data_IF_399318471153
#
_entry.id   IF_399318471153
#
_cell.length_a   1.000
_cell.length_b   1.000
_cell.length_c   1.000
_cell.angle_alpha   90.00
_cell.angle_beta   90.00
_cell.angle_gamma   90.00
#
_symmetry.space_group_name_H-M   'P 1'
#
loop_
_entity.id
_entity.type
_entity.pdbx_description
1 polymer ?
#
# COMPACT_ATOMS: atom_id res chain seq x y z
N UNK A 1 -2.38 -61.21 -2.55
CA UNK A 1 -0.88 -59.64 -2.91
C UNK A 1 -1.53 -59.26 -3.73
N UNK A 2 -2.27 -57.96 -3.50
CA UNK A 2 -2.88 -57.04 -4.60
C UNK A 2 -1.63 -55.75 -4.89
N UNK A 3 -1.09 -55.63 -5.93
CA UNK A 3 -0.61 -54.48 -6.18
C UNK A 3 -1.41 -53.61 -7.03
N UNK A 4 -1.13 -52.09 -6.17
CA UNK A 4 -1.85 -50.85 -6.27
C UNK A 4 -0.96 -50.17 -7.19
N UNK A 5 -1.19 -50.10 -8.24
CA UNK A 5 -0.71 -49.19 -9.23
C UNK A 5 -0.88 -47.56 -9.13
N UNK A 6 0.12 -47.10 -8.45
CA UNK A 6 -0.01 -45.45 -8.79
C UNK A 6 0.08 -45.37 -9.98
N UNK A 7 -0.69 -44.35 -10.06
CA UNK A 7 -1.19 -43.65 -11.39
C UNK A 7 -0.46 -42.23 -11.29
N UNK A 8 0.80 -42.01 -12.01
CA UNK A 8 1.39 -40.48 -11.95
C UNK A 8 0.40 -40.10 -12.65
N UNK A 9 -0.41 -38.56 -11.47
CA UNK A 9 -1.04 -37.80 -12.05
C UNK A 9 0.25 -36.78 -12.96
N UNK A 10 -0.13 -36.43 -13.95
CA UNK A 10 1.34 -35.51 -14.89
C UNK A 10 0.65 -34.42 -13.97
N UNK A 11 2.06 -33.91 -13.88
CA UNK A 11 2.20 -32.09 -13.01
C UNK A 11 1.85 -31.03 -14.03
N UNK A 12 0.35 -31.19 -13.71
CA UNK A 12 -0.15 -29.67 -14.15
C UNK A 12 1.12 -28.47 -13.99
N UNK A 13 1.15 -28.11 -15.53
CA UNK A 13 2.08 -26.99 -15.13
C UNK A 13 0.63 -26.04 -14.87
N UNK A 14 1.39 -25.28 -13.81
CA UNK A 14 0.22 -24.13 -13.66
C UNK A 14 0.37 -22.53 -14.55
N UNK A 15 0.00 -22.67 -15.47
CA UNK A 15 0.07 -21.84 -16.79
C UNK A 15 -1.25 -20.65 -16.17
N UNK A 16 -1.86 -20.47 -15.32
CA UNK A 16 -2.80 -20.14 -14.32
C UNK A 16 -2.35 -19.00 -13.68
N UNK A 17 -2.38 -17.72 -13.60
CA UNK A 17 -1.98 -16.77 -12.49
C UNK A 17 -2.38 -17.13 -11.48
N UNK A 18 -1.62 -17.42 -10.14
CA UNK A 18 -2.98 -17.53 -9.30
C UNK A 18 -2.86 -16.44 -8.52
N UNK A 19 -3.53 -16.51 -7.42
CA UNK A 19 -3.36 -15.68 -6.75
C UNK A 19 -2.76 -15.17 -5.70
N UNK A 20 -1.44 -16.15 -5.02
CA UNK A 20 -0.28 -15.56 -4.65
C UNK A 20 0.65 -15.16 -5.85
N UNK A 21 0.72 -15.41 -6.80
CA UNK A 21 1.86 -15.01 -7.99
C UNK A 21 1.07 -13.51 -8.03
N UNK A 22 0.00 -13.42 -8.38
CA UNK A 22 -0.39 -11.90 -8.27
C UNK A 22 -0.58 -11.23 -7.00
N UNK A 23 -0.61 -11.82 -6.00
CA UNK A 23 -0.40 -11.10 -5.13
C UNK A 23 1.16 -10.50 -4.30
N UNK A 24 1.84 -11.21 -4.49
CA UNK A 24 3.62 -11.23 -4.48
C UNK A 24 4.10 -10.16 -5.66
N UNK A 25 3.50 -10.20 -6.75
CA UNK A 25 4.00 -9.25 -8.01
C UNK A 25 3.48 -7.53 -7.81
N UNK A 26 2.03 -7.57 -7.23
CA UNK A 26 1.89 -6.61 -6.60
C UNK A 26 2.42 -6.18 -5.99
N UNK A 27 2.87 -6.40 -4.79
CA UNK A 27 4.41 -6.04 -3.78
C UNK A 27 5.18 -5.62 -4.41
N UNK A 28 5.52 -6.85 -5.01
CA UNK A 28 7.62 -6.88 -5.68
C UNK A 28 7.13 -5.12 -6.34
N UNK A 29 6.01 -4.70 -7.38
CA UNK A 29 6.17 -3.85 -8.02
C UNK A 29 5.57 -2.20 -7.11
N UNK A 30 5.07 -2.23 -6.17
CA UNK A 30 4.85 -1.34 -5.64
C UNK A 30 5.65 -1.11 -4.07
N UNK A 31 6.72 -2.36 -3.89
CA UNK A 31 7.17 -1.71 -2.85
C UNK A 31 8.07 -0.88 -2.04
N UNK A 32 7.93 0.38 -3.18
CA UNK A 32 8.99 1.46 -3.12
C UNK A 32 7.73 2.57 -3.58
N UNK A 33 6.27 2.23 -3.32
CA UNK A 33 4.74 3.53 -3.28
C UNK A 33 4.73 3.17 -5.05
N UNK A 34 3.49 3.99 -5.38
CA UNK A 34 2.98 4.47 -6.63
C UNK A 34 4.18 5.38 -7.57
N UNK A 35 4.85 4.53 -8.77
CA UNK A 35 5.37 5.60 -9.85
C UNK A 35 4.32 6.04 -10.88
N UNK A 36 3.01 5.81 -10.72
CA UNK A 36 2.53 6.58 -11.79
C UNK A 36 2.31 7.91 -11.92
N UNK A 37 3.23 8.66 -12.45
CA UNK A 37 3.15 10.02 -12.49
C UNK A 37 1.67 11.05 -12.46
N UNK A 38 1.13 11.79 -11.60
CA UNK A 38 0.36 12.64 -11.95
C UNK A 38 0.79 13.46 -13.07
N UNK A 39 -0.11 14.31 -13.71
CA UNK A 39 0.06 15.16 -15.04
C UNK A 39 0.18 16.17 -14.04
N UNK A 40 1.75 16.24 -13.48
CA UNK A 40 2.18 17.55 -13.58
C UNK A 40 3.52 17.71 -14.22
N UNK A 41 3.66 18.88 -15.46
CA UNK A 41 4.65 19.55 -16.27
C UNK A 41 5.57 19.93 -15.17
N UNK A 42 6.96 18.94 -15.07
CA UNK A 42 7.95 19.66 -15.01
C UNK A 42 9.11 18.35 -15.17
N UNK A 43 9.75 18.87 -16.13
CA UNK A 43 10.77 18.05 -17.33
C UNK A 43 12.23 18.37 -16.08
N UNK A 44 12.33 16.56 -16.01
CA UNK A 44 13.46 16.61 -15.40
C UNK A 44 14.59 15.16 -15.56
N UNK A 45 15.32 15.19 -16.67
CA UNK A 45 16.71 14.31 -17.02
C UNK A 45 16.64 13.18 -16.63
N UNK A 46 15.23 12.69 -16.04
CA UNK A 46 15.94 10.71 -15.87
C UNK A 46 14.66 9.79 -16.35
N UNK A 47 14.29 10.49 -17.80
CA UNK A 47 13.07 9.96 -18.25
C UNK A 47 12.71 8.47 -18.41
N UNK A 48 13.72 7.49 -18.52
CA UNK A 48 13.79 6.77 -19.38
C UNK A 48 13.13 5.39 -17.96
N UNK A 49 14.15 5.34 -16.59
CA UNK A 49 13.55 4.58 -16.34
C UNK A 49 12.32 4.30 -15.08
N UNK A 50 12.06 6.06 -15.10
CA UNK A 50 10.60 6.34 -14.67
C UNK A 50 9.39 6.12 -15.16
N UNK A 51 9.74 6.34 -16.49
CA UNK A 51 8.61 6.22 -17.29
C UNK A 51 7.84 4.64 -17.68
N UNK A 52 8.89 3.96 -17.65
CA UNK A 52 8.83 2.42 -17.88
C UNK A 52 7.96 1.99 -17.13
N UNK A 53 9.09 2.28 -15.88
CA UNK A 53 8.35 1.64 -14.39
C UNK A 53 6.59 1.78 -13.68
N UNK A 54 5.96 3.29 -14.35
CA UNK A 54 4.53 3.65 -14.49
C UNK A 54 4.10 2.71 -15.45
N UNK A 55 4.56 2.86 -16.81
CA UNK A 55 3.73 1.77 -17.30
C UNK A 55 3.39 0.44 -17.09
N UNK A 56 4.90 0.16 -16.47
CA UNK A 56 4.63 -1.26 -16.05
C UNK A 56 3.82 -1.58 -14.72
N UNK A 57 3.57 -0.84 -13.80
CA UNK A 57 2.49 -1.01 -12.97
C UNK A 57 0.81 -0.77 -13.54
N UNK A 58 1.09 0.28 -14.30
CA UNK A 58 -0.59 0.54 -15.02
C UNK A 58 -0.99 -0.94 -15.48
N UNK A 59 0.11 -1.53 -16.41
CA UNK A 59 -0.06 -2.03 -17.19
C UNK A 59 -0.66 -3.82 -16.42
N UNK A 60 0.22 -3.81 -15.12
CA UNK A 60 -0.30 -4.70 -14.73
C UNK A 60 -1.38 -4.65 -13.76
N UNK A 61 -1.80 -3.72 -13.15
CA UNK A 61 -3.06 -3.30 -12.54
C UNK A 61 -4.50 -3.36 -13.78
N UNK A 62 -3.99 -2.95 -14.81
CA UNK A 62 -5.36 -3.38 -15.76
C UNK A 62 -5.68 -4.81 -15.96
N UNK A 63 -4.32 -5.35 -16.02
CA UNK A 63 -4.46 -7.02 -16.74
C UNK A 63 -5.03 -7.96 -15.53
N UNK A 64 -4.59 -7.64 -14.52
CA UNK A 64 -4.79 -8.64 -13.03
C UNK A 64 -6.28 -8.09 -12.33
N UNK A 65 -6.15 -6.70 -12.23
CA UNK A 65 -7.95 -5.96 -12.08
C UNK A 65 -9.09 -6.21 -12.63
N UNK A 66 -10.30 -6.52 -12.34
CA UNK A 66 -11.23 -6.35 -12.57
C UNK A 66 -11.66 -4.75 -12.88
N UNK A 67 -12.24 -4.39 -14.11
CA UNK A 67 -12.43 -3.05 -14.47
C UNK A 67 -13.20 -1.81 -13.27
N UNK A 68 -13.62 -2.72 -12.64
CA UNK A 68 -14.65 -2.17 -11.44
C UNK A 68 -14.41 -2.63 -9.76
N UNK A 69 -13.19 -3.14 -9.95
CA UNK A 69 -12.43 -3.75 -8.28
C UNK A 69 -12.61 -2.62 -7.44
N UNK A 70 -12.92 -3.24 -6.38
CA UNK A 70 -13.57 -2.82 -5.01
C UNK A 70 -12.55 -2.30 -4.07
N UNK A 71 -12.19 -1.26 -3.78
CA UNK A 71 -11.69 -0.79 -3.12
C UNK A 71 -12.09 0.16 -1.86
N UNK A 72 -11.57 0.48 -0.96
CA UNK A 72 -11.31 1.54 0.31
C UNK A 72 -12.42 2.29 -0.57
N UNK A 73 -11.43 3.40 -0.91
CA UNK A 73 -11.72 4.49 -1.16
C UNK A 73 -12.68 4.43 -2.23
N UNK A 74 -13.07 3.38 -2.87
CA UNK A 74 -14.09 3.37 -4.43
C UNK A 74 -13.65 2.02 -5.45
N UNK A 75 -13.81 2.71 -6.35
CA UNK A 75 -13.87 1.53 -7.57
C UNK A 75 -12.85 1.59 -8.75
N UNK A 76 -12.67 0.83 -8.95
CA UNK A 76 -11.46 0.75 -10.41
C UNK A 76 -9.99 1.05 -10.37
N UNK A 77 -9.70 0.34 -11.30
CA UNK A 77 -7.92 0.88 -11.37
C UNK A 77 -7.43 2.25 -10.80
N UNK A 78 -8.18 3.27 -11.18
CA UNK A 78 -7.97 4.79 -11.22
C UNK A 78 -7.90 5.18 -9.53
N UNK A 79 -8.88 4.07 -9.02
CA UNK A 79 -9.25 5.03 -7.38
C UNK A 79 -7.60 3.71 -6.91
N UNK A 80 -7.40 2.96 -6.99
CA UNK A 80 -6.17 2.25 -6.57
C UNK A 80 -4.61 3.09 -6.43
N UNK A 81 -4.61 3.89 -7.99
CA UNK A 81 -3.93 4.59 -7.63
C UNK A 81 -3.49 5.88 -6.96
N UNK A 82 -4.95 6.88 -7.11
CA UNK A 82 -5.19 7.85 -5.99
C UNK A 82 -4.80 7.28 -4.44
N UNK A 83 -5.47 6.56 -4.08
CA UNK A 83 -4.81 5.96 -2.77
C UNK A 83 -3.51 5.99 -2.20
N UNK A 84 -2.45 5.74 -3.49
CA UNK A 84 -1.19 5.56 -3.29
C UNK A 84 -0.90 7.24 -3.26
N UNK A 85 -1.40 8.14 -4.40
CA UNK A 85 -1.27 9.66 -4.15
C UNK A 85 -1.87 10.41 -3.28
N UNK A 86 -2.61 9.83 -2.77
CA UNK A 86 -3.12 11.21 -1.63
C UNK A 86 -2.59 11.09 -0.50
N UNK A 87 -1.58 10.40 -0.47
CA UNK A 87 -0.17 10.76 0.85
C UNK A 87 1.58 10.99 -0.46
N UNK A 88 1.36 12.15 -0.63
CA UNK A 88 2.17 12.16 -1.99
C UNK A 88 3.92 11.95 -1.11
N UNK A 89 3.92 12.93 0.12
CA UNK A 89 4.92 12.25 0.87
C UNK A 89 5.74 10.75 1.24
N UNK A 90 4.54 10.48 2.10
CA UNK A 90 4.52 9.15 2.25
C UNK A 90 4.91 8.25 1.33
N UNK A 91 4.23 8.41 -0.11
CA UNK A 91 4.19 7.60 -1.16
C UNK A 91 5.54 7.62 -1.89
N UNK A 92 6.26 9.11 -1.57
CA UNK A 92 8.03 8.95 -1.99
C UNK A 92 9.11 8.64 -1.28
N UNK A 93 8.32 8.23 -0.23
CA UNK A 93 9.68 7.69 0.87
C UNK A 93 8.85 6.23 1.80
N UNK A 94 7.85 5.78 1.11
CA UNK A 94 7.34 4.36 1.55
C UNK A 94 8.42 2.97 1.37
N UNK A 95 8.24 2.28 2.34
CA UNK A 95 8.99 0.72 1.67
C UNK A 95 8.10 -0.24 2.27
N UNK A 96 7.58 -1.22 1.20
CA UNK A 96 6.67 -1.63 1.89
C UNK A 96 7.26 -3.14 2.06
N UNK A 97 7.01 -4.47 2.91
CA UNK A 97 6.99 -5.77 2.57
C UNK A 97 6.19 -6.25 2.80
N UNK A 98 5.66 -7.30 1.47
CA UNK A 98 5.20 -8.46 2.18
C UNK A 98 6.09 -9.79 3.56
N UNK A 99 5.05 -9.74 4.16
CA UNK A 99 5.24 -10.30 5.11
C UNK A 99 4.54 -12.27 5.26
N UNK A 100 3.41 -12.13 4.89
CA UNK A 100 2.67 -13.01 4.87
C UNK A 100 1.96 -12.99 3.65
N UNK A 101 1.62 -14.33 3.03
CA UNK A 101 0.23 -14.70 2.54
C UNK A 101 -0.24 -15.89 2.81
N UNK A 102 -1.70 -15.91 2.88
CA UNK A 102 -2.83 -17.30 3.59
C UNK A 102 -3.84 -16.86 2.83
N UNK A 103 -4.90 -17.79 2.65
CA UNK A 103 -6.53 -17.78 2.13
C UNK A 103 -7.00 -17.84 3.86
N UNK A 104 -7.92 -17.03 3.53
CA UNK A 104 -8.80 -17.06 4.94
C UNK A 104 -10.10 -18.22 4.87
N UNK A 105 -10.95 -18.22 5.64
CA UNK A 105 -12.22 -19.27 5.65
C UNK A 105 -12.97 -19.01 4.09
N UNK A 106 -12.92 -17.71 3.77
CA UNK A 106 -14.22 -17.89 2.52
C UNK A 106 -12.99 -17.76 1.14
N UNK A 107 -11.83 -18.26 1.07
CA UNK A 107 -10.77 -19.10 0.11
C UNK A 107 -10.25 -17.05 -0.85
N UNK A 108 -10.79 -16.17 0.33
CA UNK A 108 -9.94 -14.80 -0.26
C UNK A 108 -8.52 -15.53 0.14
N UNK A 109 -7.46 -14.34 -0.94
CA UNK A 109 -6.01 -14.02 0.07
C UNK A 109 -5.70 -12.98 0.50
N UNK A 110 -5.17 -13.29 1.56
CA UNK A 110 -4.83 -12.11 2.71
C UNK A 110 -3.02 -12.20 2.38
N UNK A 111 -3.00 -10.82 2.64
CA UNK A 111 -1.45 -10.51 3.21
C UNK A 111 -1.44 -9.70 3.89
N UNK A 112 -0.17 -10.01 4.50
CA UNK A 112 -0.01 -9.44 5.98
C UNK A 112 1.35 -8.23 5.56
N UNK A 113 1.47 -7.11 5.72
CA UNK A 113 2.71 -6.24 5.20
C UNK A 113 3.23 -5.64 6.24
N UNK A 114 4.28 -4.87 6.19
CA UNK A 114 4.65 -3.85 6.64
C UNK A 114 5.17 -2.71 6.05
N UNK A 115 4.71 -1.76 6.54
CA UNK A 115 5.13 -0.51 5.41
C UNK A 115 6.41 0.69 6.12
N UNK A 116 7.13 0.88 5.97
CA UNK A 116 8.22 1.75 6.41
C UNK A 116 8.15 2.64 6.12
N UNK A 117 8.34 4.25 6.91
CA UNK A 117 7.72 5.83 6.36
C UNK A 117 8.67 6.34 7.11
N UNK A 118 9.75 6.75 6.74
CA UNK A 118 10.16 8.37 7.73
C UNK A 118 9.85 9.42 7.59
N UNK A 119 9.42 10.14 8.85
CA UNK A 119 8.93 11.38 8.94
C UNK A 119 9.82 12.46 8.30
N UNK A 120 9.87 13.07 7.25
CA UNK A 120 10.34 14.60 7.08
C UNK A 120 10.06 15.62 7.53
N UNK A 121 11.21 16.48 7.46
CA UNK A 121 9.92 17.95 7.85
C UNK A 121 9.35 18.72 6.42
N UNK A 122 9.08 18.17 5.39
CA UNK A 122 8.45 18.29 4.42
C UNK A 122 7.08 17.39 4.81
N UNK A 123 6.98 16.10 5.12
CA UNK A 123 5.64 15.30 5.53
C UNK A 123 5.19 16.16 6.39
N UNK A 124 5.82 16.46 7.47
CA UNK A 124 5.41 17.02 8.37
C UNK A 124 4.70 18.88 8.19
N UNK A 125 5.00 19.20 7.14
CA UNK A 125 4.53 20.43 6.58
C UNK A 125 3.07 20.36 5.79
N UNK A 126 3.50 19.12 4.93
CA UNK A 126 1.99 18.81 4.05
C UNK A 126 0.93 18.12 4.10
N UNK A 127 1.60 17.44 5.38
CA UNK A 127 0.81 15.85 5.64
C UNK A 127 0.07 15.80 6.99
N UNK A 128 0.61 16.65 7.82
CA UNK A 128 0.29 16.97 9.44
C UNK A 128 -0.37 18.86 9.24
N UNK A 129 -1.19 18.99 8.81
CA UNK A 129 -1.60 20.25 9.09
C UNK A 129 -0.96 20.90 10.15
N UNK A 130 -1.70 20.58 11.66
CA UNK A 130 -1.59 21.12 12.98
C UNK A 130 -0.02 21.69 12.82
N UNK A 131 1.09 20.63 11.89
CA UNK A 131 2.61 21.95 12.67
C UNK A 131 2.53 22.93 11.26
N UNK A 132 1.72 22.96 9.89
CA UNK A 132 1.78 24.27 9.38
C UNK A 132 1.30 25.55 9.34
N UNK A 133 0.33 25.46 10.59
CA UNK A 133 -0.56 26.82 10.64
C UNK A 133 0.17 27.58 12.14
N UNK A 134 1.61 27.24 12.39
CA UNK A 134 2.03 28.19 13.40
C UNK A 134 2.92 29.32 12.40
N UNK A 135 2.28 30.51 12.38
CA UNK A 135 2.90 31.79 11.96
C UNK A 135 4.29 32.09 12.47
N UNK A 136 4.87 31.50 13.29
CA UNK A 136 6.06 31.24 14.05
C UNK A 136 6.88 29.91 13.36
N UNK A 137 8.09 30.39 13.52
CA UNK A 137 9.91 29.90 12.46
C UNK A 137 9.79 28.33 12.76
N UNK A 138 9.44 28.09 14.19
CA UNK A 138 9.48 26.85 14.73
C UNK A 138 8.07 25.51 15.22
N UNK A 139 9.16 24.51 14.61
CA UNK A 139 7.86 23.39 14.84
C UNK A 139 7.13 23.17 16.05
N UNK A 140 5.90 22.69 16.03
CA UNK A 140 5.26 22.63 18.01
C UNK A 140 6.62 21.33 18.33
N UNK A 141 6.31 21.43 19.68
CA UNK A 141 6.89 20.08 20.47
C UNK A 141 6.53 18.79 19.88
N UNK A 142 5.40 18.61 19.03
CA UNK A 142 5.26 17.17 19.18
C UNK A 142 5.59 16.77 17.45
N UNK A 143 5.52 17.91 17.07
CA UNK A 143 6.04 17.91 15.53
C UNK A 143 8.09 17.36 15.71
N UNK A 144 8.10 18.25 16.77
CA UNK A 144 9.91 17.89 17.11
C UNK A 144 10.24 16.07 17.25
N UNK A 145 8.79 15.51 17.93
CA UNK A 145 9.22 14.44 18.45
C UNK A 145 8.93 13.36 17.19
N UNK A 146 7.93 13.88 16.17
CA UNK A 146 8.18 13.12 14.95
C UNK A 146 9.14 13.37 14.01
N UNK A 147 9.81 14.27 13.75
CA UNK A 147 11.10 14.87 12.48
C UNK A 147 11.90 13.12 12.80
N UNK A 148 12.48 12.87 11.39
CA UNK A 148 13.12 11.88 11.41
C UNK A 148 12.97 10.92 12.14
N UNK A 149 11.26 10.09 12.39
CA UNK A 149 11.38 8.57 13.22
C UNK A 149 10.96 8.21 12.36
N UNK A 150 11.17 6.68 12.05
CA UNK A 150 10.80 5.63 11.28
C UNK A 150 9.88 4.88 11.95
N UNK A 151 8.46 5.07 11.15
CA UNK A 151 6.89 4.72 11.59
C UNK A 151 7.07 3.23 10.69
N UNK A 152 6.56 2.27 11.35
CA UNK A 152 6.79 0.91 11.06
C UNK A 152 4.62 0.59 11.27
N UNK A 153 4.00 0.73 9.86
CA UNK A 153 2.86 0.79 9.89
C UNK A 153 2.38 -0.39 9.28
N UNK A 154 1.66 -2.01 10.48
CA UNK A 154 1.35 -3.06 9.92
C UNK A 154 -0.16 -3.10 9.68
N UNK A 155 -0.15 -3.49 7.99
CA UNK A 155 -1.22 -3.70 7.47
C UNK A 155 -1.68 -5.01 7.38
N UNK A 156 -2.76 -5.30 7.06
CA UNK A 156 -3.78 -6.95 6.30
C UNK A 156 -4.42 -6.24 5.36
N UNK A 157 -4.40 -6.96 4.49
CA UNK A 157 -5.06 -6.86 2.81
C UNK A 157 -5.71 -7.86 2.16
N UNK A 158 -7.06 -7.71 2.03
CA UNK A 158 -8.23 -8.95 1.75
C UNK A 158 -7.93 -8.79 -0.02
N UNK A 159 -7.72 -9.89 -0.27
CA UNK A 159 -8.17 -9.63 -1.78
C UNK A 159 -8.98 -10.57 -2.45
N UNK A 160 -10.39 -10.42 -2.95
CA UNK A 160 -11.38 -11.44 -2.87
C UNK A 160 -11.20 -11.76 -5.34
N UNK A 161 -10.85 -12.83 -5.26
CA UNK A 161 -11.05 -13.33 -6.94
C UNK A 161 -12.09 -14.46 -7.59
N UNK A 162 -11.67 -13.34 -8.61
CA UNK A 162 -12.78 -14.49 -10.09
C UNK A 162 -11.96 -15.32 -10.59
N UNK A 163 -12.55 -16.68 -9.97
CA UNK A 163 -11.33 -17.59 -10.30
C UNK A 163 -11.86 -18.23 -12.27
N UNK A 164 -12.99 -17.23 -12.70
CA UNK A 164 -13.52 -17.38 -14.32
C UNK A 164 -13.05 -16.76 -14.84
N UNK A 165 -12.56 -15.08 -14.54
CA UNK A 165 -11.82 -14.64 -15.59
C UNK A 165 -10.10 -13.97 -14.77
N UNK A 166 -10.15 -14.86 -14.44
CA UNK A 166 -8.73 -14.95 -13.71
C UNK A 166 -8.20 -13.65 -12.63
N UNK A 167 -9.16 -12.58 -12.23
CA UNK A 167 -8.85 -11.53 -11.86
C UNK A 167 -9.23 -10.99 -10.56
N UNK A 168 -9.24 -9.93 -10.09
CA UNK A 168 -9.22 -9.21 -8.31
C UNK A 168 -10.58 -8.39 -8.83
N UNK A 169 -11.29 -8.89 -7.93
CA UNK A 169 -12.91 -8.34 -8.10
C UNK A 169 -12.91 -7.19 -6.85
N UNK A 170 -11.68 -7.21 -5.44
CA UNK A 170 -11.74 -6.37 -4.73
C UNK A 170 -10.31 -6.99 -3.69
N UNK A 171 -9.80 -5.64 -3.24
CA UNK A 171 -8.51 -5.32 -2.63
C UNK A 171 -8.95 -4.41 -1.03
N UNK A 172 -9.13 -4.96 -0.35
CA UNK A 172 -9.62 -3.77 0.55
C UNK A 172 -8.61 -3.84 2.07
N UNK A 173 -7.91 -2.74 2.63
CA UNK A 173 -7.09 -3.08 3.84
C UNK A 173 -7.50 -2.06 5.06
N UNK A 174 -6.59 -2.68 5.94
CA UNK A 174 -7.12 -2.56 7.06
C UNK A 174 -5.67 -1.84 7.52
N UNK A 175 -5.16 -0.84 8.08
CA UNK A 175 -3.83 -0.37 8.47
C UNK A 175 -3.51 0.35 9.77
N UNK A 176 -2.91 -0.35 10.90
CA UNK A 176 -2.47 0.09 11.99
C UNK A 176 -1.75 0.91 12.10
N UNK A 177 -2.25 2.34 12.44
CA UNK A 177 -1.60 3.88 12.20
C UNK A 177 -1.31 4.06 14.05
N UNK A 178 -2.47 3.35 14.84
CA UNK A 178 -2.41 3.65 16.81
C UNK A 178 -1.17 3.46 17.24
N UNK A 179 -1.04 2.13 17.00
CA UNK A 179 0.32 1.26 16.91
C UNK A 179 1.85 2.00 17.48
N UNK A 180 2.21 2.56 16.46
CA UNK A 180 3.23 2.98 15.44
C UNK A 180 3.16 4.66 16.40
N UNK A 181 2.43 5.38 16.05
CA UNK A 181 2.24 6.30 16.84
C UNK A 181 2.09 6.45 18.50
N UNK A 182 1.86 5.45 18.85
CA UNK A 182 1.59 5.38 20.31
C UNK A 182 2.66 5.53 21.09
N UNK A 183 3.67 4.55 20.38
CA UNK A 183 5.22 3.50 21.16
C UNK A 183 6.05 4.96 20.64
N UNK A 184 5.42 5.75 19.66
CA UNK A 184 7.06 6.89 19.30
C UNK A 184 6.33 8.09 20.31
N UNK A 185 4.97 8.62 20.42
CA UNK A 185 4.69 9.59 21.64
C UNK A 185 4.79 9.12 23.14
N UNK A 186 4.52 8.03 23.48
CA UNK A 186 4.80 7.62 24.31
C UNK A 186 3.04 7.59 25.40
N UNK A 187 1.79 8.03 25.17
CA UNK A 187 0.59 8.81 25.15
C UNK A 187 -0.45 8.72 24.20
N UNK A 188 -1.34 8.05 24.47
CA UNK A 188 -2.71 8.66 24.00
C UNK A 188 -3.17 9.43 23.52
N UNK A 189 -3.06 10.25 24.24
CA UNK A 189 -3.75 12.08 23.89
C UNK A 189 -3.03 12.44 23.11
N UNK A 190 -1.60 12.73 23.08
CA UNK A 190 -0.54 13.15 21.63
C UNK A 190 -0.90 12.14 20.47
N UNK A 191 -0.91 10.74 20.17
CA UNK A 191 -1.79 10.36 19.58
C UNK A 191 -2.78 10.22 18.20
N UNK A 192 -3.76 10.48 19.47
CA UNK A 192 -5.18 10.68 18.72
C UNK A 192 -4.81 12.70 17.97
N UNK A 193 -4.13 13.52 18.97
CA UNK A 193 -4.08 14.62 18.27
C UNK A 193 -3.21 14.66 17.10
N UNK A 194 -2.01 13.63 16.83
CA UNK A 194 -1.32 13.26 15.49
C UNK A 194 -2.08 12.86 14.90
N UNK A 195 -3.17 11.98 15.03
CA UNK A 195 -3.82 11.22 13.79
C UNK A 195 -5.43 12.01 13.51
N UNK A 196 -5.59 12.53 14.05
CA UNK A 196 -7.01 13.28 14.29
C UNK A 196 -7.26 14.32 12.75
N UNK A 197 -5.98 14.64 12.39
CA UNK A 197 -6.25 14.97 11.14
C UNK A 197 -5.32 15.28 9.66
N UNK A 198 -3.91 13.79 10.25
CA UNK A 198 -3.60 13.79 9.37
C UNK A 198 -4.35 13.13 8.46
N UNK A 199 -2.68 13.45 6.92
CA UNK A 199 -3.52 12.90 5.53
C UNK A 199 -3.32 11.34 5.90
N UNK A 200 -2.72 10.94 6.35
CA UNK A 200 -2.46 9.32 6.91
C UNK A 200 -3.16 8.87 6.77
N UNK A 201 -4.12 9.38 8.41
CA UNK A 201 -5.31 8.75 8.98
C UNK A 201 -6.11 8.61 7.45
N UNK A 202 -6.45 9.82 7.04
CA UNK A 202 -7.52 10.46 6.56
C UNK A 202 -7.92 9.11 4.99
N UNK A 203 -6.95 9.21 4.69
CA UNK A 203 -6.52 8.32 3.33
C UNK A 203 -6.16 6.51 3.65
N UNK A 204 -6.25 6.48 4.82
CA UNK A 204 -6.55 4.98 5.65
C UNK A 204 -7.60 4.85 6.05
N UNK A 205 -8.44 5.91 6.04
CA UNK A 205 -10.08 5.33 6.59
C UNK A 205 -11.17 5.91 5.76
N UNK A 206 -10.90 5.46 4.98
CA UNK A 206 -11.28 5.75 3.21
C UNK A 206 -12.06 4.62 2.85
#
# INVERSE_FOLDING_TARGET
MYMLKYQRIPPRTPTSETPWIIVSEYYRLFRNGCKVSQPIQLASTSKDTIHDNCHVQMDFLHKVMAPDVRINSGFGVDAIVQEWLAVPEANRNITVRLLQLEYDERSAMMATIQSCIIITEHMLRCEFPYFGDNQGSQVPPLGKKLLGQSLVISTTVRFEWDSSTGRVLSMHYESDLVTPFLKLLGNLQDTAQVLDKSLLSIATCS
#
